data_IF_717573511012
#
_entry.id   IF_717573511012
#
_cell.length_a   1.000
_cell.length_b   1.000
_cell.length_c   1.000
_cell.angle_alpha   90.00
_cell.angle_beta   90.00
_cell.angle_gamma   90.00
#
_symmetry.space_group_name_H-M   'P 1'
#
loop_
_entity.id
_entity.type
_entity.pdbx_description
1 polymer ?
#
# COMPACT_ATOMS: atom_id res chain seq x y z
N UNK A 1 9.98 -17.21 -19.27
CA UNK A 1 9.02 -16.29 -18.66
C UNK A 1 8.26 -16.30 -17.57
N UNK A 2 7.80 -15.54 -16.57
CA UNK A 2 6.84 -16.24 -15.27
C UNK A 2 5.54 -16.18 -15.76
N UNK A 3 5.24 -17.45 -14.78
CA UNK A 3 3.89 -18.16 -15.23
C UNK A 3 2.48 -17.18 -14.68
N UNK A 4 1.78 -17.24 -15.39
CA UNK A 4 0.43 -16.47 -14.98
C UNK A 4 -0.23 -17.24 -13.97
N UNK A 5 0.23 -17.99 -13.25
CA UNK A 5 -0.30 -18.86 -11.85
C UNK A 5 0.40 -17.95 -10.50
N UNK A 6 1.49 -17.28 -10.76
CA UNK A 6 2.21 -16.20 -9.91
C UNK A 6 1.05 -14.77 -9.94
N UNK A 7 0.62 -14.53 -10.53
CA UNK A 7 -0.45 -13.46 -10.58
C UNK A 7 -1.73 -13.85 -9.80
N UNK A 8 -2.26 -15.18 -9.63
CA UNK A 8 -3.25 -15.46 -8.88
C UNK A 8 -2.92 -15.82 -7.56
N UNK A 9 -1.44 -16.17 -7.10
CA UNK A 9 -1.28 -16.46 -6.12
C UNK A 9 -0.73 -14.72 -5.11
N UNK A 10 -0.10 -13.92 -6.50
CA UNK A 10 -0.47 -12.72 -5.81
C UNK A 10 -1.61 -12.04 -5.28
N UNK A 11 -2.21 -12.33 -6.20
CA UNK A 11 -3.82 -11.86 -5.95
C UNK A 11 -4.88 -12.34 -4.50
N UNK A 12 -4.08 -13.98 -4.44
CA UNK A 12 -4.22 -14.59 -3.17
C UNK A 12 -4.19 -14.18 -1.52
N UNK A 13 -2.49 -13.23 -1.78
CA UNK A 13 -2.20 -13.01 -0.79
C UNK A 13 -2.53 -11.56 -0.05
N UNK A 14 -2.33 -10.52 -1.28
CA UNK A 14 -2.78 -9.09 -1.75
C UNK A 14 -4.40 -9.30 -0.44
N UNK A 15 -5.74 -10.02 -1.36
CA UNK A 15 -6.36 -10.48 -0.31
C UNK A 15 -6.32 -11.17 1.19
N UNK A 16 -5.63 -11.70 2.08
CA UNK A 16 -5.17 -12.39 3.02
C UNK A 16 -4.69 -10.88 3.29
N UNK A 17 -3.98 -10.03 3.16
CA UNK A 17 -3.29 -8.73 3.94
C UNK A 17 -4.32 -7.67 4.15
N UNK A 18 -5.10 -7.44 2.69
CA UNK A 18 -6.13 -6.53 2.51
C UNK A 18 -7.50 -6.37 3.95
N UNK A 19 -7.21 -8.04 4.47
CA UNK A 19 -8.43 -8.13 5.43
C UNK A 19 -7.64 -8.10 7.02
N UNK A 20 -6.28 -7.69 6.95
CA UNK A 20 -5.48 -7.42 8.17
C UNK A 20 -5.73 -5.56 8.53
N UNK A 21 -6.24 -5.12 9.09
CA UNK A 21 -5.81 -3.70 9.52
C UNK A 21 -4.25 -3.09 9.83
N UNK A 22 -4.58 -2.27 9.06
CA UNK A 22 -2.94 -1.72 8.94
C UNK A 22 -2.63 -0.59 9.06
N UNK A 23 -3.61 0.67 9.47
CA UNK A 23 -3.15 2.25 9.18
C UNK A 23 -1.68 2.23 9.79
N UNK A 24 -1.46 3.89 9.01
CA UNK A 24 -0.06 3.92 9.55
C UNK A 24 -0.23 4.25 11.14
N UNK A 25 1.34 3.61 11.48
CA UNK A 25 1.32 3.67 13.07
C UNK A 25 0.70 2.48 13.47
N UNK A 26 -0.29 1.46 13.35
CA UNK A 26 -0.61 0.54 13.73
C UNK A 26 -0.95 -0.75 12.69
N UNK A 27 0.41 -0.89 12.59
CA UNK A 27 0.60 -1.96 11.63
C UNK A 27 1.64 -3.42 12.08
N UNK A 28 2.06 -3.43 13.01
CA UNK A 28 2.02 -4.85 13.25
C UNK A 28 2.06 -6.42 12.99
N UNK A 29 0.36 -6.66 13.10
CA UNK A 29 -0.36 -7.34 12.76
C UNK A 29 0.02 -7.94 10.79
N UNK A 30 0.32 -6.97 10.66
CA UNK A 30 0.03 -6.86 8.91
C UNK A 30 2.01 -6.88 8.71
N UNK A 31 2.99 -6.71 9.58
CA UNK A 31 4.17 -6.63 9.28
C UNK A 31 4.38 -8.27 9.56
N UNK A 32 3.68 -8.53 10.74
CA UNK A 32 4.31 -10.15 10.90
C UNK A 32 3.35 -10.94 10.11
N UNK A 33 2.33 -11.05 9.47
CA UNK A 33 1.89 -11.84 8.57
C UNK A 33 2.61 -11.80 7.15
N UNK A 34 3.36 -10.27 6.90
CA UNK A 34 4.08 -10.40 5.84
C UNK A 34 5.33 -10.83 5.82
N UNK A 35 6.08 -10.85 7.13
CA UNK A 35 7.06 -11.78 7.86
C UNK A 35 7.03 -13.45 7.14
N UNK A 36 5.71 -13.87 8.10
CA UNK A 36 5.86 -15.34 7.77
C UNK A 36 5.41 -15.59 6.57
N UNK A 37 4.60 -15.00 5.12
CA UNK A 37 3.92 -15.20 4.25
C UNK A 37 5.64 -15.33 3.41
N UNK A 38 6.69 -14.44 3.95
CA UNK A 38 8.27 -14.62 3.11
C UNK A 38 8.69 -16.31 3.61
N UNK A 39 8.78 -15.87 5.11
CA UNK A 39 9.45 -17.19 5.69
C UNK A 39 8.54 -18.92 4.81
N UNK A 40 7.29 -18.50 4.86
CA UNK A 40 6.91 -20.17 4.29
C UNK A 40 7.43 -20.23 2.98
N UNK A 41 7.63 -19.20 1.92
CA UNK A 41 8.43 -19.69 1.02
C UNK A 41 9.87 -20.00 0.95
N UNK A 42 10.35 -19.81 1.69
CA UNK A 42 11.82 -20.25 2.49
C UNK A 42 12.89 -19.56 2.69
N UNK A 43 12.16 -18.29 2.67
CA UNK A 43 13.31 -16.34 2.44
C UNK A 43 13.79 -16.24 4.34
N UNK A 44 14.57 -15.71 4.60
CA UNK A 44 14.87 -14.72 5.60
C UNK A 44 14.38 -13.71 5.90
N UNK A 45 13.34 -13.38 6.84
CA UNK A 45 13.28 -12.38 6.92
C UNK A 45 12.79 -11.46 8.21
N UNK A 46 13.14 -10.31 8.52
CA UNK A 46 13.42 -9.84 9.79
C UNK A 46 12.03 -8.70 9.47
N UNK A 47 12.28 -8.31 11.32
CA UNK A 47 11.31 -7.10 11.43
C UNK A 47 12.13 -6.47 11.66
N UNK A 48 12.04 -4.61 10.79
CA UNK A 48 13.06 -3.35 11.35
C UNK A 48 12.44 -2.43 12.41
N UNK A 49 13.49 -2.49 12.94
CA UNK A 49 13.45 -1.26 14.31
C UNK A 49 11.73 -0.45 13.96
N UNK A 50 11.84 0.15 12.79
CA UNK A 50 10.67 0.75 12.65
C UNK A 50 8.82 0.04 12.13
N UNK A 51 9.22 -0.89 12.97
CA UNK A 51 8.04 -2.59 12.22
C UNK A 51 7.86 -2.69 11.09
N UNK A 52 8.95 -2.19 9.56
CA UNK A 52 8.44 -3.22 8.88
C UNK A 52 9.26 -4.21 8.07
N UNK A 53 9.25 -4.92 7.21
CA UNK A 53 10.10 -6.12 7.41
C UNK A 53 11.22 -6.15 5.96
N UNK A 54 12.29 -6.52 6.42
CA UNK A 54 13.28 -6.72 5.68
C UNK A 54 13.83 -8.14 5.19
N UNK A 55 13.87 -8.42 3.86
CA UNK A 55 13.32 -10.02 3.39
C UNK A 55 14.58 -9.88 2.68
N UNK A 56 15.99 -11.13 2.39
CA UNK A 56 16.95 -11.14 1.88
C UNK A 56 16.36 -12.20 0.71
N UNK A 57 16.14 -12.24 -0.61
CA UNK A 57 15.36 -12.75 -1.42
C UNK A 57 17.46 -13.68 -2.29
N UNK A 58 18.53 -13.52 -1.75
CA UNK A 58 19.39 -13.33 -2.18
C UNK A 58 20.29 -13.17 -3.68
N UNK A 59 21.10 -13.65 -4.22
CA UNK A 59 21.54 -13.77 -5.40
C UNK A 59 23.11 -13.80 -5.29
N UNK A 60 23.77 -14.08 -6.47
CA UNK A 60 25.15 -14.39 -6.51
C UNK A 60 26.50 -13.21 -5.92
N UNK A 61 26.10 -11.95 -6.48
CA UNK A 61 27.42 -10.70 -6.08
C UNK A 61 26.61 -10.27 -5.04
N UNK A 62 27.18 -10.05 -3.95
CA UNK A 62 27.14 -9.44 -2.47
C UNK A 62 27.00 -7.79 -2.82
N UNK A 63 28.27 -7.14 -3.64
CA UNK A 63 28.40 -5.64 -4.13
C UNK A 63 26.64 -5.18 -5.26
N UNK A 64 26.85 -4.32 -5.61
CA UNK A 64 25.99 -3.79 -5.86
C UNK A 64 24.64 -4.18 -6.42
N UNK A 65 23.87 -4.54 -5.04
CA UNK A 65 22.98 -5.16 -4.58
C UNK A 65 21.32 -4.07 -4.78
N UNK A 66 20.37 -4.86 -5.26
CA UNK A 66 19.24 -4.14 -5.17
C UNK A 66 18.33 -3.81 -3.82
N UNK A 67 17.55 -3.34 -4.11
CA UNK A 67 16.12 -3.22 -2.99
C UNK A 67 15.38 -2.79 -4.05
N UNK A 68 14.02 -3.83 -3.27
CA UNK A 68 12.68 -3.86 -3.52
C UNK A 68 12.21 -3.17 -2.69
N UNK A 69 11.23 -2.25 -2.43
CA UNK A 69 10.00 -1.48 -1.80
C UNK A 69 9.17 -1.55 -2.14
N UNK A 70 7.56 -1.93 -0.94
CA UNK A 70 6.40 -1.59 -1.53
C UNK A 70 6.18 -1.46 0.33
N UNK A 71 4.88 -0.83 0.50
CA UNK A 71 4.32 -0.75 1.85
C UNK A 71 3.20 -1.66 2.11
N UNK A 72 3.24 -1.81 3.46
CA UNK A 72 1.88 -2.42 3.84
C UNK A 72 0.82 -1.33 4.85
N UNK A 73 1.23 -0.54 5.31
CA UNK A 73 0.48 0.82 6.07
C UNK A 73 -0.72 1.22 5.11
N UNK A 74 -1.42 1.79 5.18
CA UNK A 74 -2.59 2.37 4.75
C UNK A 74 -2.92 3.74 5.25
N UNK A 75 -4.41 4.26 4.64
CA UNK A 75 -4.50 5.51 4.94
C UNK A 75 -5.37 4.56 5.90
N UNK A 76 -5.89 5.73 6.93
CA UNK A 76 -6.80 5.31 7.73
C UNK A 76 -7.21 6.55 8.67
N UNK A 77 -7.78 6.69 10.13
CA UNK A 77 -8.07 7.67 10.60
C UNK A 77 -7.58 7.28 12.23
N UNK A 78 -7.20 8.59 13.03
CA UNK A 78 -7.17 8.35 14.53
C UNK A 78 -8.15 9.38 15.38
N UNK A 79 -8.50 8.94 16.23
CA UNK A 79 -9.25 9.22 17.25
C UNK A 79 -8.97 10.81 17.63
N UNK A 80 -9.44 12.01 17.28
CA UNK A 80 -9.07 13.34 17.34
C UNK A 80 -9.79 13.90 19.05
N UNK A 81 -11.42 13.19 18.85
CA UNK A 81 -12.21 14.24 19.94
C UNK A 81 -12.95 13.00 20.38
N UNK A 82 -13.07 12.65 21.44
CA UNK A 82 -14.30 11.99 21.71
C UNK A 82 -15.71 13.47 22.63
N UNK A 83 -16.73 13.65 21.35
CA UNK A 83 -17.68 14.66 21.46
C UNK A 83 -18.40 14.21 22.85
N UNK A 84 -19.49 15.82 22.89
CA UNK A 84 -20.14 15.28 24.13
C UNK A 84 -21.34 14.29 24.12
N UNK A 85 -21.68 13.78 22.60
CA UNK A 85 -22.72 13.32 22.58
C UNK A 85 -22.44 11.51 22.37
N UNK A 86 -20.72 11.65 22.73
CA UNK A 86 -20.25 10.14 22.72
C UNK A 86 -19.86 10.00 20.98
N UNK A 87 -20.35 10.42 20.24
CA UNK A 87 -19.37 10.34 19.13
C UNK A 87 -18.32 10.58 18.66
N UNK A 88 -17.77 10.44 17.84
CA UNK A 88 -16.23 10.42 17.41
C UNK A 88 -15.73 11.61 16.47
N UNK A 89 -14.92 12.66 16.76
CA UNK A 89 -14.35 13.90 15.52
C UNK A 89 -12.81 12.92 15.72
N UNK A 90 -12.47 12.45 13.89
CA UNK A 90 -11.24 11.83 13.83
C UNK A 90 -10.11 12.41 13.06
N UNK A 91 -8.68 12.68 13.08
CA UNK A 91 -7.95 13.43 12.00
C UNK A 91 -7.67 11.99 10.98
N UNK A 92 -7.10 12.49 9.96
CA UNK A 92 -6.69 11.29 8.59
C UNK A 92 -5.30 11.09 8.99
N UNK A 93 -4.89 9.52 8.97
CA UNK A 93 -3.39 8.97 8.82
C UNK A 93 -3.50 8.97 7.57
N UNK A 94 -2.57 9.50 6.96
CA UNK A 94 -2.15 9.63 5.25
C UNK A 94 -3.19 10.62 4.76
N UNK A 95 -2.57 10.19 3.19
CA UNK A 95 -3.90 11.43 2.28
C UNK A 95 -5.14 10.73 2.46
N UNK A 96 -5.92 10.11 3.20
CA UNK A 96 -7.08 9.96 3.47
C UNK A 96 -8.30 11.33 3.76
N UNK A 97 -9.17 11.02 2.36
CA UNK A 97 -10.48 12.02 2.31
C UNK A 97 -11.56 12.08 2.92
N UNK A 98 -12.54 12.75 3.64
CA UNK A 98 -13.22 12.30 4.16
C UNK A 98 -14.56 12.08 2.83
N UNK A 99 -14.68 12.73 1.58
CA UNK A 99 -15.68 12.38 0.51
C UNK A 99 -15.25 10.62 0.55
N UNK A 100 -14.09 9.96 0.79
CA UNK A 100 -14.05 8.74 0.21
C UNK A 100 -14.46 8.01 1.56
N UNK A 101 -14.33 8.50 2.83
CA UNK A 101 -15.12 7.93 4.15
C UNK A 101 -16.08 7.88 4.30
N UNK A 102 -17.14 8.63 3.92
CA UNK A 102 -18.72 8.92 3.93
C UNK A 102 -19.24 7.18 3.98
N UNK A 103 -20.11 7.14 5.15
CA UNK A 103 -20.76 5.97 4.77
C UNK A 103 -19.80 4.60 4.89
N UNK A 104 -18.73 4.67 5.38
CA UNK A 104 -18.00 3.50 5.31
C UNK A 104 -18.17 2.78 6.72
N UNK A 105 -17.71 1.91 6.92
CA UNK A 105 -17.78 0.76 8.52
C UNK A 105 -16.66 1.49 8.36
N UNK A 106 -16.34 1.41 10.27
CA UNK A 106 -15.29 1.74 10.54
C UNK A 106 -14.76 0.56 11.85
N UNK A 107 -13.75 0.10 12.04
CA UNK A 107 -13.22 -0.51 13.32
C UNK A 107 -12.29 0.68 13.93
N UNK A 108 -12.40 0.79 15.21
CA UNK A 108 -11.82 1.76 16.33
C UNK A 108 -10.92 0.69 16.94
N UNK A 109 -9.78 0.69 17.40
CA UNK A 109 -8.93 -0.54 18.04
C UNK A 109 -8.68 -0.11 19.81
N UNK A 110 -8.81 -0.08 20.36
CA UNK A 110 -9.09 0.61 21.72
C UNK A 110 -7.26 -0.17 22.47
N UNK A 111 -6.27 0.88 23.47
CA UNK A 111 -4.86 -0.05 23.93
C UNK A 111 -5.28 -1.19 24.79
N UNK A 112 -6.86 -1.53 25.27
CA UNK A 112 -6.75 -2.71 26.07
C UNK A 112 -6.84 -3.59 24.72
N UNK A 113 -7.08 -3.54 22.99
CA UNK A 113 -7.13 -4.70 22.42
C UNK A 113 -8.73 -4.89 22.23
N UNK A 114 -9.53 -4.35 22.09
CA UNK A 114 -10.93 -4.17 21.87
C UNK A 114 -11.20 -3.09 20.80
N UNK A 115 -11.80 -3.90 20.29
CA UNK A 115 -12.08 -4.03 18.44
C UNK A 115 -13.96 -3.07 18.72
N UNK A 116 -14.21 -1.76 18.28
CA UNK A 116 -16.07 -1.29 18.66
C UNK A 116 -15.87 -0.55 16.99
N UNK A 117 -17.36 -0.90 16.58
CA UNK A 117 -17.69 -0.60 15.12
C UNK A 117 -17.89 0.43 15.52
N UNK A 118 -18.14 1.29 14.10
CA UNK A 118 -19.28 2.35 13.72
C UNK A 118 -19.04 2.48 12.29
N UNK A 119 -19.82 3.77 12.18
CA UNK A 119 -19.49 3.95 10.22
C UNK A 119 -19.22 5.70 10.53
N UNK A 120 -18.61 6.40 9.58
CA UNK A 120 -17.91 7.25 9.32
C UNK A 120 -19.03 8.24 8.62
N UNK A 121 -20.03 9.02 9.46
CA UNK A 121 -21.28 9.78 8.87
C UNK A 121 -20.78 11.36 8.91
N UNK A 122 -22.31 12.10 7.92
CA UNK A 122 -22.01 13.73 7.93
C UNK A 122 -22.17 14.02 9.54
N UNK A 123 -21.61 15.23 10.30
CA UNK A 123 -22.83 15.65 11.29
C UNK A 123 -24.33 16.03 10.47
N UNK A 124 -24.81 15.35 11.41
CA UNK A 124 -26.77 15.31 10.86
C UNK A 124 -26.69 14.96 9.59
N UNK A 125 -26.59 13.40 9.32
CA UNK A 125 -26.51 12.86 8.29
C UNK A 125 -28.08 12.22 8.10
N UNK A 126 -29.02 12.82 8.66
CA UNK A 126 -30.45 12.44 7.88
C UNK A 126 -30.83 13.57 7.39
N UNK A 127 -31.11 13.00 5.77
CA UNK A 127 -31.35 14.07 4.92
C UNK A 127 -32.87 14.86 4.81
N UNK A 128 -33.86 13.72 5.66
CA UNK A 128 -35.19 14.24 6.06
C UNK A 128 -34.98 15.50 7.23
N UNK A 129 -33.87 16.06 7.61
CA UNK A 129 -34.04 16.14 8.94
C UNK A 129 -32.58 17.71 8.78
N UNK A 130 -32.48 17.62 7.78
CA UNK A 130 -30.81 18.39 7.69
C UNK A 130 -31.22 18.17 6.08
N UNK A 131 -31.27 20.40 5.91
CA UNK A 131 -31.46 21.03 4.43
C UNK A 131 -30.49 21.33 4.08
N UNK A 132 -29.10 21.20 4.16
CA UNK A 132 -28.15 21.79 4.16
C UNK A 132 -26.99 20.20 3.63
N UNK A 133 -27.63 19.03 3.95
CA UNK A 133 -27.03 18.22 3.56
C UNK A 133 -26.23 17.45 2.18
N UNK A 134 -26.87 18.21 1.03
CA UNK A 134 -26.18 18.15 -0.21
C UNK A 134 -25.08 19.40 -0.46
N UNK A 135 -25.07 20.37 0.25
CA UNK A 135 -24.71 21.12 -0.27
C UNK A 135 -23.17 21.28 1.24
N UNK A 136 -23.25 20.60 2.33
CA UNK A 136 -21.98 20.17 3.00
C UNK A 136 -20.96 19.80 2.76
N UNK A 137 -19.86 20.56 2.76
CA UNK A 137 -18.21 20.07 2.38
C UNK A 137 -18.17 19.06 3.46
N UNK A 138 -17.82 18.11 2.90
CA UNK A 138 -17.21 16.83 3.39
C UNK A 138 -15.92 17.23 4.05
N UNK A 139 -15.42 17.00 5.42
CA UNK A 139 -14.05 17.09 5.38
C UNK A 139 -14.45 16.12 6.94
N UNK A 140 -13.27 15.97 7.70
CA UNK A 140 -13.20 15.48 8.99
C UNK A 140 -13.62 16.62 10.27
N UNK A 141 -13.78 17.70 9.63
CA UNK A 141 -14.31 18.54 10.70
C UNK A 141 -15.80 18.56 10.90
N UNK A 142 -16.60 17.90 9.75
CA UNK A 142 -17.67 17.82 8.50
C UNK A 142 -18.47 16.85 9.56
N UNK A 143 -17.84 15.55 9.21
CA UNK A 143 -17.94 13.83 9.73
C UNK A 143 -17.77 13.68 11.24
N UNK A 144 -18.29 12.36 11.27
CA UNK A 144 -17.85 11.58 13.08
C UNK A 144 -17.60 10.30 12.94
N UNK A 145 -17.35 9.70 13.50
CA UNK A 145 -17.97 7.99 13.77
C UNK A 145 -19.33 8.26 14.62
N UNK A 146 -20.05 7.16 14.08
CA UNK A 146 -21.35 6.95 15.01
C UNK A 146 -20.73 5.31 14.97
N UNK A 147 -20.54 5.21 16.84
CA UNK A 147 -19.92 3.92 17.25
C UNK A 147 -21.73 3.04 17.26
N UNK A 148 -21.69 1.96 16.64
CA UNK A 148 -22.76 0.66 16.84
C UNK A 148 -22.43 0.45 18.15
N UNK A 149 -22.65 1.20 19.37
CA UNK A 149 -22.78 0.95 20.86
C UNK A 149 -24.02 1.73 21.13
N UNK A 150 -24.23 1.41 22.78
CA UNK A 150 -25.07 2.05 23.37
C UNK A 150 -24.48 3.28 23.95
N UNK A 151 -24.09 4.34 23.18
CA UNK A 151 -23.73 5.68 23.93
C UNK A 151 -24.32 6.84 23.49
N UNK A 152 -24.63 7.95 24.93
CA UNK A 152 -25.29 8.89 24.85
C UNK A 152 -24.43 10.05 25.36
N UNK A 153 -22.97 9.89 25.68
CA UNK A 153 -22.26 10.62 26.33
C UNK A 153 -20.82 10.81 26.11
N UNK A 154 -19.69 11.46 26.08
CA UNK A 154 -18.68 11.02 25.84
C UNK A 154 -18.30 10.08 27.22
N UNK A 155 -18.73 10.14 28.49
CA UNK A 155 -18.21 9.31 29.95
C UNK A 155 -18.38 7.47 28.76
N UNK A 156 -19.78 7.53 28.19
CA UNK A 156 -20.62 6.21 28.32
C UNK A 156 -18.74 5.58 26.73
N UNK A 157 -18.89 6.45 25.82
CA UNK A 157 -17.85 5.97 25.29
C UNK A 157 -16.43 5.96 25.94
N UNK A 158 -15.83 6.29 26.78
CA UNK A 158 -14.88 6.12 27.67
C UNK A 158 -14.69 5.08 28.33
N UNK A 159 -15.79 5.05 28.97
CA UNK A 159 -16.18 3.22 29.18
C UNK A 159 -16.51 2.21 28.25
N UNK A 160 -15.88 2.39 26.96
CA UNK A 160 -16.11 1.26 26.07
C UNK A 160 -14.39 0.84 26.27
N UNK A 161 -13.55 2.00 26.44
CA UNK A 161 -12.27 2.07 27.16
C UNK A 161 -11.28 2.86 25.36
N UNK A 162 -12.32 3.78 24.62
CA UNK A 162 -12.01 4.75 23.47
C UNK A 162 -11.22 5.81 24.26
N UNK A 163 -9.87 6.16 23.39
CA UNK A 163 -9.42 6.91 23.98
C UNK A 163 -8.57 8.10 22.67
N UNK A 164 -8.72 9.41 22.90
CA UNK A 164 -7.78 10.04 21.74
C UNK A 164 -6.31 9.39 21.73
N UNK A 165 -5.81 9.13 19.97
CA UNK A 165 -4.94 8.67 19.76
C UNK A 165 -5.23 7.26 19.18
N UNK A 166 -6.07 6.61 19.51
CA UNK A 166 -6.67 5.44 19.21
C UNK A 166 -7.46 5.28 17.75
N UNK A 167 -6.43 3.59 16.90
CA UNK A 167 -6.42 4.27 15.31
C UNK A 167 -7.98 3.50 15.13
N UNK A 168 -8.41 4.17 13.79
CA UNK A 168 -9.68 4.03 13.27
C UNK A 168 -9.15 3.47 11.96
N UNK A 169 -9.73 2.09 11.45
CA UNK A 169 -9.38 1.48 10.77
C UNK A 169 -10.89 1.79 9.22
N UNK A 170 -10.83 1.74 8.04
CA UNK A 170 -11.73 1.45 7.42
C UNK A 170 -11.92 0.40 6.77
N UNK A 171 -13.55 -0.18 6.31
CA UNK A 171 -13.66 -1.36 5.54
C UNK A 171 -13.05 -1.66 3.97
N UNK A 172 -12.23 -2.64 3.57
CA UNK A 172 -11.71 -2.45 2.68
C UNK A 172 -12.40 -2.81 1.25
N UNK A 173 -13.57 -3.41 1.62
CA UNK A 173 -14.53 -3.83 0.82
C UNK A 173 -14.06 -5.03 -0.62
N UNK A 174 -13.44 -5.54 -0.02
CA UNK A 174 -11.98 -6.72 -1.04
C UNK A 174 -13.21 -7.41 -2.44
N UNK A 175 -12.78 -7.09 -3.21
CA UNK A 175 -13.79 -8.04 -5.02
C UNK A 175 -13.10 -8.01 -6.14
N UNK A 176 -13.42 -9.25 -6.27
CA UNK A 176 -13.02 -9.60 -7.71
C UNK A 176 -13.92 -9.93 -8.13
N UNK A 177 -13.87 -9.48 -9.36
CA UNK A 177 -14.79 -9.49 -10.81
C UNK A 177 -14.56 -10.78 -11.29
N UNK A 178 -15.51 -11.35 -12.40
CA UNK A 178 -15.19 -12.64 -13.13
C UNK A 178 -14.63 -12.09 -14.58
N UNK A 179 -13.98 -10.61 -14.81
CA UNK A 179 -13.67 -10.28 -15.92
C UNK A 179 -12.47 -10.11 -15.09
N UNK A 180 -11.62 -10.11 -13.88
CA UNK A 180 -10.42 -10.03 -13.48
C UNK A 180 -10.05 -8.26 -12.74
N UNK A 181 -11.19 -7.85 -12.85
CA UNK A 181 -10.93 -6.74 -12.08
C UNK A 181 -11.07 -7.28 -10.56
N UNK A 182 -10.03 -6.34 -9.74
CA UNK A 182 -9.24 -6.61 -8.39
C UNK A 182 -10.00 -5.13 -7.62
N UNK A 183 -11.10 -5.18 -6.98
CA UNK A 183 -11.38 -3.77 -6.20
C UNK A 183 -11.17 -3.91 -4.90
N UNK A 184 -10.84 -2.98 -3.94
CA UNK A 184 -10.43 -2.91 -2.48
C UNK A 184 -10.27 -1.19 -2.62
N UNK A 185 -10.45 -0.73 -1.30
CA UNK A 185 -9.25 0.50 -0.80
C UNK A 185 -7.93 -0.94 0.24
N UNK A 186 -6.82 -0.22 -0.41
CA UNK A 186 -5.85 0.05 0.24
C UNK A 186 -5.18 -1.03 -0.41
N UNK A 187 -5.59 -1.44 -2.19
CA UNK A 187 -4.69 -1.51 -3.55
C UNK A 187 -3.27 -0.90 -3.21
N UNK A 188 -3.08 -0.06 -2.89
CA UNK A 188 -1.92 0.87 -2.58
C UNK A 188 -1.85 0.73 -1.20
N UNK A 189 -0.42 -0.04 -0.80
CA UNK A 189 0.14 -0.70 -1.72
C UNK A 189 0.50 -2.21 -1.59
N UNK A 190 -0.78 -2.61 -0.75
CA UNK A 190 -1.02 -3.92 -0.54
C UNK A 190 -0.91 -4.88 -1.80
N UNK A 191 -1.03 -4.36 -2.56
CA UNK A 191 -1.05 -5.10 -4.04
C UNK A 191 0.25 -5.05 -4.47
N UNK A 192 1.05 -4.62 -4.67
CA UNK A 192 2.96 -4.93 -5.06
C UNK A 192 3.27 -5.85 -3.61
N UNK A 193 3.09 -5.50 -2.61
CA UNK A 193 3.29 -6.63 -1.35
C UNK A 193 2.74 -7.88 -2.07
N UNK A 194 1.46 -7.90 -2.37
CA UNK A 194 1.14 -9.47 -3.16
C UNK A 194 2.20 -9.86 -4.17
N UNK A 195 2.66 -8.96 -5.15
CA UNK A 195 3.11 -9.01 -6.29
C UNK A 195 4.76 -9.64 -6.09
N UNK A 196 5.63 -8.62 -5.02
CA UNK A 196 6.38 -9.26 -4.33
C UNK A 196 6.62 -10.81 -3.97
N UNK A 197 5.04 -11.39 -3.20
CA UNK A 197 5.42 -11.93 -2.48
C UNK A 197 5.08 -13.27 -3.98
N UNK A 198 4.26 -13.07 -4.86
CA UNK A 198 3.95 -13.96 -6.12
C UNK A 198 5.82 -13.89 -7.11
N UNK A 199 6.25 -13.09 -6.93
CA UNK A 199 7.67 -12.94 -7.68
C UNK A 199 8.64 -13.64 -6.40
N UNK A 200 8.92 -13.68 -5.56
CA UNK A 200 9.76 -14.53 -4.31
C UNK A 200 9.21 -16.10 -4.70
N UNK A 201 7.67 -15.96 -4.78
CA UNK A 201 7.15 -17.00 -4.46
C UNK A 201 7.57 -18.41 -6.60
N UNK A 202 7.73 -17.21 -7.57
CA UNK A 202 8.48 -17.71 -9.07
C UNK A 202 9.97 -17.88 -8.56
N UNK A 203 10.27 -17.57 -7.68
CA UNK A 203 11.94 -17.97 -7.52
C UNK A 203 11.82 -19.37 -6.77
N UNK A 204 11.77 -19.52 -5.82
CA UNK A 204 11.74 -20.14 -4.70
C UNK A 204 10.81 -21.91 -5.51
N UNK A 205 10.13 -21.43 -6.13
CA UNK A 205 9.08 -23.17 -6.87
C UNK A 205 10.20 -23.19 -8.12
N UNK A 206 10.88 -22.64 -8.82
CA UNK A 206 11.83 -22.33 -10.54
C UNK A 206 13.49 -22.49 -9.71
N UNK A 207 13.41 -22.31 -8.35
CA UNK A 207 15.18 -22.30 -7.70
C UNK A 207 16.10 -21.14 -8.35
N UNK A 208 15.50 -20.46 -8.71
CA UNK A 208 15.79 -18.82 -9.67
C UNK A 208 16.79 -18.32 -8.71
N UNK A 209 18.23 -18.35 -8.87
CA UNK A 209 19.47 -17.79 -8.10
C UNK A 209 19.65 -16.61 -8.88
N UNK A 210 18.92 -15.09 -8.69
CA UNK A 210 19.32 -13.80 -9.00
C UNK A 210 20.86 -13.56 -9.11
N UNK A 211 21.37 -12.80 -10.28
CA UNK A 211 22.67 -11.86 -10.41
C UNK A 211 23.48 -11.62 -9.29
N UNK A 212 22.59 -10.68 -9.16
CA UNK A 212 22.79 -9.71 -7.71
C UNK A 212 22.06 -10.03 -6.88
N UNK A 213 22.53 -9.44 -4.99
CA UNK A 213 21.45 -9.77 -4.01
C UNK A 213 21.07 -8.89 -3.94
N UNK A 214 19.82 -9.06 -3.61
CA UNK A 214 17.91 -8.71 -3.79
C UNK A 214 17.82 -8.72 -2.69
N UNK A 215 17.12 -7.54 -1.83
CA UNK A 215 16.03 -7.02 -0.97
C UNK A 215 15.02 -7.06 -1.10
N UNK A 216 13.75 -7.53 -0.66
CA UNK A 216 12.55 -6.69 -0.27
C UNK A 216 12.54 -6.09 0.52
N UNK A 217 12.15 -4.88 0.97
CA UNK A 217 11.96 -4.08 2.31
C UNK A 217 10.16 -3.67 1.69
N UNK A 218 9.44 -4.10 3.21
CA UNK A 218 7.66 -4.02 2.97
C UNK A 218 7.79 -3.01 4.48
N UNK A 219 7.76 -1.45 4.03
CA UNK A 219 7.94 -0.52 4.95
C UNK A 219 6.19 -0.21 5.50
N UNK A 220 6.14 0.53 6.44
CA UNK A 220 5.02 0.58 7.17
C UNK A 220 4.75 2.31 7.97
N UNK A 221 5.03 3.28 7.21
CA UNK A 221 5.12 4.72 7.34
C UNK A 221 5.19 5.72 5.70
N UNK A 222 5.32 5.02 4.41
CA UNK A 222 4.96 5.66 3.51
C UNK A 222 3.88 6.71 3.12
N UNK A 223 3.12 6.20 4.00
CA UNK A 223 1.65 7.76 3.49
C UNK A 223 1.91 8.57 4.22
N UNK A 224 2.84 8.60 5.36
CA UNK A 224 3.02 9.55 6.12
C UNK A 224 4.59 10.08 5.50
N UNK A 225 5.17 9.62 4.04
CA UNK A 225 6.50 10.34 3.93
C UNK A 225 8.16 9.71 4.16
N UNK A 226 7.53 8.69 4.98
CA UNK A 226 8.95 8.28 5.65
C UNK A 226 9.15 6.83 6.03
N UNK A 227 8.75 6.16 4.92
CA UNK A 227 8.46 4.37 4.62
C UNK A 227 10.43 4.10 4.49
N UNK A 228 10.12 4.45 3.15
CA UNK A 228 11.78 3.79 2.84
C UNK A 228 13.25 4.83 3.65
N UNK A 229 12.87 5.65 4.78
CA UNK A 229 14.14 6.04 5.45
C UNK A 229 15.41 5.60 6.07
N UNK A 230 14.73 4.12 6.27
CA UNK A 230 15.96 3.68 7.06
C UNK A 230 15.61 1.86 6.54
N UNK A 231 17.00 1.25 6.88
CA UNK A 231 16.73 0.22 6.64
C UNK A 231 17.46 -0.68 5.51
N UNK A 232 18.22 0.34 4.75
CA UNK A 232 18.84 -0.07 3.48
C UNK A 232 19.99 -0.99 4.23
N UNK A 233 20.07 -2.08 3.21
CA UNK A 233 21.29 -2.78 3.23
C UNK A 233 22.84 -2.49 2.99
N UNK A 234 23.52 -3.05 3.34
CA UNK A 234 25.01 -3.03 3.22
C UNK A 234 25.37 -3.21 1.78
N UNK A 235 25.82 -2.42 0.99
CA UNK A 235 26.13 -2.92 -0.26
C UNK A 235 25.09 -2.76 -1.19
N UNK A 236 23.63 -2.42 -1.38
CA UNK A 236 22.51 -1.94 -2.00
C UNK A 236 22.85 -0.63 -2.72
N UNK A 237 23.07 -0.94 -4.00
CA UNK A 237 23.79 0.71 -4.86
C UNK A 237 22.29 1.34 -5.70
N UNK A 238 21.04 0.62 -5.69
CA UNK A 238 19.74 0.33 -6.75
C UNK A 238 18.63 0.32 -6.04
N UNK A 239 17.60 1.06 -5.65
CA UNK A 239 16.29 0.60 -5.24
C UNK A 239 15.24 1.24 -5.97
N UNK A 240 13.80 0.47 -5.89
CA UNK A 240 12.96 0.46 -6.85
C UNK A 240 11.92 0.28 -5.74
N UNK A 241 11.14 1.31 -6.09
CA UNK A 241 9.68 1.20 -5.41
C UNK A 241 8.52 0.08 -6.26
N UNK A 242 8.36 -0.65 -5.89
CA UNK A 242 7.30 -1.64 -6.34
C UNK A 242 6.19 -0.71 -6.16
N UNK A 243 5.16 0.26 -6.45
CA UNK A 243 4.01 1.00 -5.80
C UNK A 243 3.46 0.86 -6.84
N UNK A 244 2.01 1.45 -6.30
CA UNK A 244 1.03 1.53 -7.83
C UNK A 244 1.35 2.10 -8.74
N UNK A 245 0.97 2.34 -10.17
CA UNK A 245 0.46 3.08 -10.81
C UNK A 245 -0.26 3.47 -11.11
N UNK A 246 -0.21 5.02 -11.28
CA UNK A 246 -1.55 5.80 -11.59
C UNK A 246 -2.02 5.69 -13.00
N UNK A 247 -3.51 5.57 -12.24
CA UNK A 247 -4.88 5.79 -13.70
C UNK A 247 -5.27 6.78 -13.57
N UNK A 248 -5.07 7.35 -14.53
CA UNK A 248 -6.39 8.59 -14.51
C UNK A 248 -6.27 9.59 -16.08
N UNK A 249 -6.72 11.19 -15.57
CA UNK A 249 -6.90 11.37 -16.92
C UNK A 249 -5.06 12.11 -17.17
N UNK A 250 -4.80 11.66 -18.67
CA UNK A 250 -3.75 12.16 -18.84
C UNK A 250 -2.79 11.59 -18.55
N UNK A 251 -2.82 10.42 -18.25
CA UNK A 251 -1.68 9.37 -18.00
C UNK A 251 -2.09 8.29 -19.07
N UNK A 252 -1.25 7.37 -19.44
CA UNK A 252 -1.39 6.54 -20.41
C UNK A 252 -1.64 5.24 -19.84
N UNK A 253 -1.45 4.65 -18.75
CA UNK A 253 -1.54 3.69 -18.10
C UNK A 253 -3.25 2.82 -17.50
N UNK A 254 -3.03 1.61 -18.22
CA UNK A 254 -4.35 1.48 -17.55
C UNK A 254 -4.63 0.12 -16.48
N UNK A 255 -5.64 0.05 -15.74
CA UNK A 255 -5.62 -1.12 -14.63
C UNK A 255 -4.93 -2.65 -15.21
N UNK A 256 -4.79 -2.36 -16.60
CA UNK A 256 -4.86 -3.72 -17.03
C UNK A 256 -2.95 -4.06 -17.40
N UNK A 257 -2.33 -3.00 -17.06
CA UNK A 257 -0.83 -2.54 -17.41
C UNK A 257 0.32 -2.66 -16.67
N UNK A 258 1.26 -2.47 -16.34
CA UNK A 258 2.43 -2.36 -15.72
C UNK A 258 2.54 -0.53 -15.80
N UNK A 259 2.89 0.47 -14.75
CA UNK A 259 3.32 1.44 -15.14
C UNK A 259 5.04 1.88 -14.60
N UNK A 260 5.60 2.12 -15.36
CA UNK A 260 6.51 2.43 -15.28
C UNK A 260 6.76 4.08 -14.86
N UNK A 261 6.98 4.54 -13.96
CA UNK A 261 7.11 6.26 -13.38
C UNK A 261 8.57 6.81 -13.88
N UNK A 262 8.49 7.73 -15.05
CA UNK A 262 9.80 8.48 -15.40
C UNK A 262 9.68 9.74 -14.45
N UNK A 263 8.73 10.07 -13.65
CA UNK A 263 9.04 11.32 -13.07
C UNK A 263 8.02 11.55 -11.98
N UNK A 264 7.88 11.79 -11.01
CA UNK A 264 6.89 12.20 -9.78
C UNK A 264 7.14 13.66 -9.66
N UNK A 265 6.23 14.02 -8.27
CA UNK A 265 6.35 14.95 -7.64
C UNK A 265 7.99 15.58 -7.17
N UNK A 266 8.72 14.16 -6.67
CA UNK A 266 10.71 14.83 -6.16
C UNK A 266 10.88 14.84 -7.28
N UNK A 267 11.08 14.22 -8.63
CA UNK A 267 11.73 14.63 -9.22
C UNK A 267 11.69 13.40 -10.31
N UNK A 268 12.82 13.34 -11.57
CA UNK A 268 12.65 12.32 -12.38
C UNK A 268 13.80 11.20 -12.18
N UNK A 269 13.22 10.02 -11.90
CA UNK A 269 13.72 8.70 -11.81
C UNK A 269 14.78 8.56 -12.36
N UNK A 270 15.70 7.72 -12.02
CA UNK A 270 17.44 7.35 -12.75
C UNK A 270 16.91 7.03 -14.13
N UNK A 271 17.63 7.72 -15.20
CA UNK A 271 17.17 7.72 -16.13
C UNK A 271 17.64 6.21 -16.79
N UNK A 272 18.93 5.61 -16.29
CA UNK A 272 18.95 4.13 -17.43
C UNK A 272 18.46 3.32 -16.19
N UNK A 273 17.88 3.10 -14.85
CA UNK A 273 16.99 2.44 -14.75
C UNK A 273 15.41 2.14 -15.09
N UNK A 274 15.07 3.28 -15.16
CA UNK A 274 13.81 3.94 -16.54
C UNK A 274 13.91 3.26 -17.66
N UNK A 275 15.17 3.00 -18.12
CA UNK A 275 15.52 2.93 -19.72
C UNK A 275 15.52 1.03 -19.59
N UNK A 276 16.14 0.51 -18.39
CA UNK A 276 16.78 -1.18 -18.50
C UNK A 276 15.22 -1.74 -17.99
N UNK A 277 14.34 -0.71 -16.64
CA UNK A 277 12.96 -1.29 -17.01
C UNK A 277 11.89 -1.08 -18.52
N UNK A 278 11.93 -0.29 -19.19
CA UNK A 278 11.24 -0.14 -20.73
C UNK A 278 12.02 -1.56 -21.25
N UNK A 279 13.43 -1.51 -20.99
CA UNK A 279 13.93 -2.75 -21.99
C UNK A 279 13.63 -3.73 -21.56
N UNK A 280 13.24 -4.13 -19.92
CA UNK A 280 13.05 -5.44 -19.43
C UNK A 280 10.97 -5.89 -19.82
N UNK A 281 10.26 -4.63 -19.78
CA UNK A 281 9.19 -4.63 -20.43
C UNK A 281 8.80 -5.45 -22.03
N UNK A 282 9.77 -4.80 -22.42
CA UNK A 282 9.60 -4.75 -24.08
C UNK A 282 9.94 -6.47 -24.09
N UNK A 283 11.19 -7.08 -23.20
CA UNK A 283 12.00 -8.35 -23.50
C UNK A 283 10.82 -9.13 -23.32
N UNK A 284 10.10 -9.20 -22.19
CA UNK A 284 9.11 -10.21 -21.37
C UNK A 284 7.76 -9.71 -22.01
N UNK A 285 7.54 -8.93 -23.35
CA UNK A 285 6.28 -8.87 -23.65
C UNK A 285 5.40 -8.26 -22.40
N UNK A 286 6.31 -7.42 -21.71
CA UNK A 286 4.59 -7.43 -20.73
C UNK A 286 4.03 -6.14 -21.32
N UNK A 287 2.23 -6.11 -20.97
CA UNK A 287 1.89 -4.34 -21.39
C UNK A 287 2.46 -3.26 -20.93
N UNK A 288 2.67 -2.29 -21.22
CA UNK A 288 3.64 -1.71 -20.16
C UNK A 288 2.97 0.37 -20.38
N UNK A 289 2.91 0.86 -19.94
CA UNK A 289 3.13 2.55 -20.12
C UNK A 289 4.10 3.15 -19.44
N UNK A 290 4.61 4.37 -19.97
CA UNK A 290 5.69 5.20 -19.30
C UNK A 290 4.80 6.34 -18.79
N UNK A 291 4.83 7.13 -17.50
CA UNK A 291 4.07 8.37 -17.03
C UNK A 291 4.70 9.22 -16.48
N UNK A 292 4.42 10.20 -16.27
CA UNK A 292 4.97 11.51 -15.35
C UNK A 292 3.81 11.75 -14.38
N UNK A 293 3.75 11.51 -13.11
CA UNK A 293 2.92 11.74 -11.76
C UNK A 293 2.76 12.50 -11.49
N UNK A 294 1.81 13.87 -11.38
CA UNK A 294 2.29 15.20 -10.61
C UNK A 294 2.08 15.44 -9.63
N UNK A 295 1.15 14.63 -8.73
CA UNK A 295 1.16 14.76 -6.86
C UNK A 295 1.15 12.83 -6.78
N UNK A 296 2.53 12.61 -6.86
CA UNK A 296 3.03 11.54 -5.98
C UNK A 296 4.10 11.68 -5.54
N UNK A 297 4.73 10.47 -4.48
CA UNK A 297 5.69 10.01 -3.72
C UNK A 297 6.12 8.81 -3.39
N UNK A 298 7.37 7.74 -3.43
CA UNK A 298 6.84 6.56 -2.94
C UNK A 298 8.55 6.32 -2.06
N UNK A 299 8.40 5.23 -1.45
CA UNK A 299 9.87 5.00 -0.81
C UNK A 299 11.30 5.55 -0.72
N UNK A 300 10.98 5.34 -2.24
CA UNK A 300 12.67 5.11 -2.27
C UNK A 300 12.99 6.68 -2.53
N UNK A 301 12.08 7.61 -3.01
CA UNK A 301 12.36 9.14 -2.30
C UNK A 301 12.77 9.44 -0.97
N UNK A 302 12.01 8.86 -0.09
CA UNK A 302 12.49 8.49 1.28
C UNK A 302 13.64 8.27 1.51
N UNK A 303 14.02 7.17 0.70
CA UNK A 303 15.74 6.45 1.05
C UNK A 303 16.60 7.58 0.64
N UNK A 304 16.71 7.85 -0.95
CA UNK A 304 17.09 9.02 -1.34
C UNK A 304 17.93 10.76 -0.40
N UNK A 305 16.34 10.95 0.55
CA UNK A 305 16.22 12.01 0.79
C UNK A 305 17.21 11.64 2.50
N UNK A 306 17.30 10.63 2.70
CA UNK A 306 17.53 9.92 4.13
C UNK A 306 19.23 9.73 3.72
N UNK A 307 19.97 9.72 2.94
CA UNK A 307 21.27 10.62 2.44
C UNK A 307 21.97 8.94 2.11
N UNK A 308 20.67 7.83 1.11
CA UNK A 308 21.66 7.16 0.84
C UNK A 308 21.75 7.20 -1.27
N UNK A 309 23.35 6.94 -0.78
CA UNK A 309 23.75 6.84 -2.69
C UNK A 309 23.28 5.77 -3.59
N UNK A 310 22.32 5.87 -3.89
CA UNK A 310 21.21 5.12 -4.42
C UNK A 310 20.96 5.06 -6.11
N UNK A 311 20.63 4.66 -7.18
CA UNK A 311 20.09 4.95 -8.49
C UNK A 311 18.65 3.96 -7.95
N UNK A 312 17.70 4.48 -8.44
CA UNK A 312 16.28 5.22 -8.42
C UNK A 312 15.36 4.30 -8.99
N UNK A 313 14.06 4.12 -9.20
CA UNK A 313 12.93 3.50 -10.06
C UNK A 313 11.83 3.12 -9.58
N UNK A 314 10.53 3.14 -9.97
CA UNK A 314 9.32 2.88 -9.81
C UNK A 314 8.77 2.49 -10.46
N UNK A 315 7.62 1.30 -10.52
CA UNK A 315 7.13 0.37 -11.31
C UNK A 315 5.89 0.16 -10.04
N UNK A 316 5.20 -0.13 -10.92
CA UNK A 316 3.74 -0.97 -10.33
C UNK A 316 2.22 -1.56 -11.61
N UNK A 317 1.51 -2.16 -10.69
CA UNK A 317 0.47 -2.28 -11.24
C UNK A 317 -0.74 -0.88 -11.26
N UNK A 318 -1.41 -0.79 -12.69
CA UNK A 318 -2.24 0.50 -12.55
C UNK A 318 -3.16 0.16 -11.74
N UNK A 319 -3.72 1.45 -11.24
CA UNK A 319 -4.83 1.32 -10.28
C UNK A 319 -5.35 2.46 -10.03
N UNK A 320 -6.64 2.34 -10.12
CA UNK A 320 -7.68 3.71 -10.30
C UNK A 320 -8.27 4.18 -9.02
N UNK A 321 -8.47 5.33 -8.83
CA UNK A 321 -9.07 6.27 -8.13
C UNK A 321 -8.35 5.91 -6.80
N UNK A 322 -7.20 5.92 -6.53
CA UNK A 322 -5.84 5.78 -5.31
C UNK A 322 -6.20 6.84 -4.50
N UNK A 323 -6.10 6.34 -3.46
CA UNK A 323 -7.06 7.04 -1.70
C UNK A 323 -8.40 7.20 -1.44
N UNK A 324 -8.72 6.07 -2.31
CA UNK A 324 -10.63 6.04 -2.25
C UNK A 324 -11.22 4.73 -2.37
N UNK A 325 -11.87 4.23 -3.21
CA UNK A 325 -12.56 2.75 -3.31
C UNK A 325 -11.77 2.40 -5.05
N UNK A 326 -10.22 1.47 -4.47
CA UNK A 326 -9.49 1.44 -6.04
C UNK A 326 -10.15 0.27 -6.43
N UNK A 327 -9.32 0.51 -7.83
CA UNK A 327 -9.85 -1.25 -8.73
C UNK A 327 -8.60 -1.16 -9.58
N UNK A 328 -8.30 -2.36 -9.84
CA UNK A 328 -7.01 -2.92 -11.04
C UNK A 328 -7.21 -3.62 -11.32
N UNK A 329 -6.43 -4.69 -12.20
CA UNK A 329 -6.93 -5.55 -12.98
C UNK A 329 -5.82 -6.89 -13.02
N UNK A 330 -5.77 -8.23 -12.72
CA UNK A 330 -4.93 -9.44 -12.86
C UNK A 330 -3.95 -9.26 -13.84
N UNK A 331 -4.03 -9.06 -15.06
CA UNK A 331 -3.29 -8.54 -15.97
C UNK A 331 -2.44 -7.71 -15.46
N UNK A 332 -2.58 -6.27 -15.02
CA UNK A 332 -1.56 -5.11 -14.63
C UNK A 332 -0.75 -6.12 -13.22
N UNK A 333 -0.94 -6.56 -12.39
CA UNK A 333 -0.63 -7.40 -11.95
C UNK A 333 0.36 -8.71 -12.52
N UNK A 334 -0.07 -9.51 -13.61
CA UNK A 334 0.28 -10.04 -13.99
C UNK A 334 1.95 -9.33 -15.07
N UNK A 335 1.49 -8.04 -15.80
CA UNK A 335 2.74 -7.02 -16.57
C UNK A 335 3.97 -7.05 -15.22
N UNK A 336 3.34 -6.08 -13.87
CA UNK A 336 4.54 -6.18 -13.31
C UNK A 336 5.28 -6.97 -12.90
N UNK A 337 4.77 -8.37 -12.82
CA UNK A 337 6.06 -9.33 -12.26
C UNK A 337 6.55 -9.91 -13.65
N UNK A 338 6.08 -9.75 -15.08
CA UNK A 338 7.16 -9.87 -16.01
C UNK A 338 8.28 -9.09 -16.24
N UNK A 339 7.94 -7.86 -15.56
CA UNK A 339 9.14 -6.51 -15.64
C UNK A 339 9.72 -6.80 -14.43
N UNK A 340 9.29 -7.56 -13.56
CA UNK A 340 10.48 -7.81 -12.39
C UNK A 340 11.15 -8.63 -12.48
N UNK A 341 10.67 -9.79 -13.23
CA UNK A 341 11.32 -11.22 -14.23
C UNK A 341 12.27 -10.23 -14.74
N UNK A 342 12.26 -10.13 -15.45
CA UNK A 342 13.11 -9.39 -16.90
C UNK A 342 14.28 -8.70 -16.54
N UNK A 343 13.71 -7.87 -15.42
CA UNK A 343 15.06 -6.94 -15.15
C UNK A 343 15.71 -7.47 -13.90
N UNK A 344 15.24 -8.63 -13.15
CA UNK A 344 16.24 -9.13 -12.20
C UNK A 344 17.09 -10.41 -12.47
N UNK A 345 15.72 -11.07 -13.33
CA UNK A 345 16.93 -12.44 -13.90
C UNK A 345 17.57 -12.32 -14.79
N UNK A 346 18.35 -11.59 -15.57
CA UNK A 346 19.20 -10.90 -16.66
C UNK A 346 20.54 -10.20 -16.19
N UNK A 347 21.50 -10.60 -16.59
CA UNK A 347 22.68 -10.47 -16.34
C UNK A 347 23.06 -8.88 -17.13
#
# INVERSE_FOLDING_TARGET
MIAQKYAEFAWEQTARLLAIDSPTGFTEKAALWVKEAFEALGYSAQLTAKGGVLVALGGKEAENGLLLEAHADTLGGMVAEIKDSGRLRITSLGGMNANNGEAENVRVYTREGKVIEGTLQLCNASLHVNDNYSSAKRSFDTTEVVLDEIVASADDTRKLGIEVGDPICFEPRTRRTASGYLKSRFLDDKLSVGILLGFAKSLSDNKIILPRMTYVHITVFEEVGHGGAASVPQGVTEAISVDMGCVGDGLQCTERQVSICAKDSGGPYNYEVVGKLIEAAKRTGADYAVDIYPYYGSDVEATLNSGYDLRHGLIGAGVYASHGYERSHIDGVYNTLKVLAGYLTVD
#
